data_IF_730912868615
#
_entry.id   IF_730912868615
#
_cell.length_a   1.000
_cell.length_b   1.000
_cell.length_c   1.000
_cell.angle_alpha   90.00
_cell.angle_beta   90.00
_cell.angle_gamma   90.00
#
_symmetry.space_group_name_H-M   'P 1'
#
loop_
_entity.id
_entity.type
_entity.pdbx_description
1 polymer ?
#
# COMPACT_ATOMS: atom_id res chain seq x y z
N UNK A 1 -9.07 -21.45 18.72
CA UNK A 1 -9.48 -21.97 17.79
C UNK A 1 -10.12 -20.90 16.94
N UNK A 2 -9.66 -20.82 15.34
CA UNK A 2 -9.19 -19.65 14.33
C UNK A 2 -11.08 -19.99 13.78
N UNK A 3 -12.11 -19.64 13.89
CA UNK A 3 -13.08 -19.54 13.10
C UNK A 3 -13.29 -18.92 11.71
N UNK A 4 -12.30 -19.61 10.73
CA UNK A 4 -12.76 -20.02 9.07
C UNK A 4 -14.07 -19.80 8.88
N UNK A 5 -14.59 -18.46 8.78
CA UNK A 5 -15.37 -18.19 7.74
C UNK A 5 -15.31 -18.69 6.48
N UNK A 6 -15.96 -19.44 6.04
CA UNK A 6 -16.18 -20.27 4.76
C UNK A 6 -15.83 -19.57 3.40
N UNK A 7 -14.74 -19.75 2.33
CA UNK A 7 -14.93 -18.79 1.30
C UNK A 7 -16.22 -19.16 0.98
N UNK A 8 -17.47 -19.99 1.22
CA UNK A 8 -18.14 -19.48 0.72
C UNK A 8 -19.43 -18.78 1.41
N UNK A 9 -19.02 -18.43 2.56
CA UNK A 9 -19.83 -17.65 3.64
C UNK A 9 -19.75 -16.05 2.90
N UNK A 10 -18.41 -16.05 2.31
CA UNK A 10 -17.70 -14.76 1.50
C UNK A 10 -18.69 -14.54 0.33
N UNK A 11 -18.69 -15.73 -0.70
CA UNK A 11 -19.30 -15.66 -1.75
C UNK A 11 -20.78 -15.36 -1.97
N UNK A 12 -21.73 -15.96 -0.82
CA UNK A 12 -22.33 -15.67 -0.24
C UNK A 12 -23.16 -14.54 0.13
N UNK A 13 -22.49 -13.64 1.01
CA UNK A 13 -22.59 -12.09 1.30
C UNK A 13 -22.22 -11.03 -0.45
N UNK A 14 -21.46 -11.68 -0.50
CA UNK A 14 -21.15 -10.86 -1.98
C UNK A 14 -22.30 -10.84 -2.82
N UNK A 15 -22.91 -12.14 -3.13
CA UNK A 15 -23.66 -12.39 -4.47
C UNK A 15 -25.53 -12.04 -3.51
N UNK A 16 -25.90 -12.04 -2.32
CA UNK A 16 -26.71 -11.34 -1.58
C UNK A 16 -26.52 -9.71 -1.19
N UNK A 17 -25.38 -8.98 -1.30
CA UNK A 17 -25.46 -7.53 -1.35
C UNK A 17 -25.85 -7.07 -3.08
N UNK A 18 -24.73 -7.48 -3.77
CA UNK A 18 -25.55 -7.23 -5.23
C UNK A 18 -26.90 -7.69 -5.46
N UNK A 19 -27.42 -9.09 -4.83
CA UNK A 19 -29.09 -9.39 -5.35
C UNK A 19 -29.74 -7.64 -4.48
N UNK A 20 -29.74 -7.25 -3.45
CA UNK A 20 -30.79 -6.19 -2.76
C UNK A 20 -29.92 -4.68 -3.40
N UNK A 21 -29.81 -4.78 -4.66
CA UNK A 21 -29.63 -3.51 -5.62
C UNK A 21 -30.11 -3.94 -6.81
N UNK A 22 -30.00 -4.74 -7.20
CA UNK A 22 -30.96 -5.32 -8.29
C UNK A 22 -32.50 -4.55 -8.82
N UNK A 23 -33.06 -4.18 -8.19
CA UNK A 23 -34.63 -3.77 -8.57
C UNK A 23 -34.53 -1.87 -9.15
N UNK A 24 -32.90 -1.34 -8.70
CA UNK A 24 -32.51 0.29 -9.46
C UNK A 24 -31.67 -0.34 -11.05
N UNK A 25 -31.66 -1.62 -11.44
CA UNK A 25 -31.07 -1.41 -12.22
C UNK A 25 -31.59 -2.01 -13.69
N UNK A 26 -32.50 -2.42 -13.56
CA UNK A 26 -33.72 -3.79 -14.58
C UNK A 26 -33.89 -2.61 -15.60
N UNK A 27 -34.09 -1.51 -15.48
CA UNK A 27 -34.05 -0.48 -16.62
C UNK A 27 -33.16 0.07 -17.53
N UNK A 28 -31.89 -0.23 -17.01
CA UNK A 28 -30.66 0.55 -17.75
C UNK A 28 -29.92 0.05 -18.77
N UNK A 29 -29.33 0.68 -19.39
CA UNK A 29 -28.79 0.59 -20.80
C UNK A 29 -27.42 -0.07 -20.66
N UNK A 30 -26.67 -1.26 -21.43
CA UNK A 30 -25.71 -1.88 -20.88
C UNK A 30 -24.53 -1.00 -20.43
N UNK A 31 -24.28 0.11 -21.03
CA UNK A 31 -23.20 1.52 -21.17
C UNK A 31 -23.60 1.85 -19.58
N UNK A 32 -24.43 2.08 -19.10
CA UNK A 32 -24.86 2.72 -17.90
C UNK A 32 -24.65 1.95 -16.94
N UNK A 33 -24.99 0.05 -17.11
CA UNK A 33 -24.50 -0.38 -16.27
C UNK A 33 -23.25 -0.88 -15.99
N UNK A 34 -22.56 -0.51 -17.47
CA UNK A 34 -21.06 -0.61 -16.80
C UNK A 34 -20.32 0.67 -16.43
N UNK A 35 -21.03 1.62 -16.41
CA UNK A 35 -20.45 2.63 -15.70
C UNK A 35 -20.91 2.69 -14.39
N UNK A 36 -21.98 2.34 -13.73
CA UNK A 36 -22.26 1.86 -12.43
C UNK A 36 -21.34 0.91 -11.70
N UNK A 37 -21.07 -0.19 -12.29
CA UNK A 37 -20.55 -1.10 -11.53
C UNK A 37 -19.11 -0.67 -11.61
N UNK A 38 -18.32 -0.26 -12.82
CA UNK A 38 -17.09 0.56 -12.04
C UNK A 38 -16.96 1.50 -11.46
N UNK A 39 -17.91 2.92 -11.41
CA UNK A 39 -17.89 3.77 -10.45
C UNK A 39 -18.74 3.48 -8.82
N UNK A 40 -19.05 2.20 -8.96
CA UNK A 40 -19.83 1.92 -7.15
C UNK A 40 -19.80 0.58 -6.49
N UNK A 41 -19.56 -0.60 -7.90
CA UNK A 41 -19.38 -2.08 -7.54
C UNK A 41 -18.35 -2.46 -7.03
N UNK A 42 -17.33 -2.12 -8.45
CA UNK A 42 -15.66 -2.54 -8.47
C UNK A 42 -14.87 -2.32 -7.39
N UNK A 43 -15.35 -0.70 -7.23
CA UNK A 43 -14.23 -0.39 -5.66
C UNK A 43 -14.61 -0.91 -4.55
N UNK A 44 -15.83 -1.10 -4.39
CA UNK A 44 -16.13 -2.01 -3.17
C UNK A 44 -15.83 -3.47 -2.69
N UNK A 45 -15.87 -4.21 -3.96
CA UNK A 45 -15.36 -5.22 -3.99
C UNK A 45 -13.57 -5.72 -4.30
N UNK A 46 -13.43 -6.52 -3.00
CA UNK A 46 -12.26 -6.82 -2.65
C UNK A 46 -11.87 -8.52 -2.67
N UNK A 47 -11.41 -8.91 -4.01
CA UNK A 47 -10.97 -10.31 -4.25
C UNK A 47 -9.98 -11.26 -3.18
N UNK A 48 -10.44 -11.84 -2.97
CA UNK A 48 -9.53 -12.98 -1.93
C UNK A 48 -8.06 -12.85 -1.36
N UNK A 49 -7.49 -12.59 -2.22
CA UNK A 49 -6.21 -12.25 -2.33
C UNK A 49 -6.04 -10.34 -2.03
N UNK A 50 -7.10 -9.29 -2.21
CA UNK A 50 -6.63 -8.08 -1.33
C UNK A 50 -7.91 -8.59 0.09
N UNK A 51 -8.37 -9.56 0.30
CA UNK A 51 -8.87 -9.38 1.94
C UNK A 51 -7.86 -10.12 2.25
N UNK A 52 -6.87 -10.98 1.94
CA UNK A 52 -5.82 -11.62 3.37
C UNK A 52 -4.62 -10.73 2.79
N UNK A 53 -3.91 -9.58 1.87
CA UNK A 53 -2.89 -9.47 2.02
C UNK A 53 -2.45 -7.73 1.43
N UNK A 54 -3.63 -7.38 1.43
CA UNK A 54 -3.98 -5.90 1.25
C UNK A 54 -3.71 -4.79 2.70
N UNK A 55 -2.56 -3.88 2.97
CA UNK A 55 -2.69 -3.28 3.81
C UNK A 55 -2.43 -2.16 2.77
N UNK A 56 -2.78 -0.35 4.02
CA UNK A 56 -1.69 0.10 3.50
C UNK A 56 -0.82 1.04 4.34
N UNK A 57 -0.25 2.03 3.53
CA UNK A 57 1.07 2.96 3.86
C UNK A 57 0.67 4.18 3.97
N UNK A 58 1.35 4.72 4.69
CA UNK A 58 1.51 6.24 4.90
C UNK A 58 3.35 6.96 4.58
N UNK A 59 3.66 7.30 3.86
CA UNK A 59 4.63 8.57 3.23
C UNK A 59 4.42 9.52 3.73
N UNK A 60 5.31 10.12 4.82
CA UNK A 60 5.40 11.44 5.30
C UNK A 60 6.53 11.91 4.85
N UNK A 61 6.31 13.01 3.73
CA UNK A 61 7.98 14.15 3.92
C UNK A 61 7.65 15.64 4.33
N UNK A 62 8.78 15.51 5.27
CA UNK A 62 9.62 16.76 6.18
C UNK A 62 9.79 17.56 5.16
N UNK A 63 9.98 18.95 4.67
CA UNK A 63 10.92 20.11 4.25
C UNK A 63 11.74 20.36 5.10
N UNK A 64 13.14 20.02 5.14
CA UNK A 64 14.24 20.92 6.50
C UNK A 64 14.01 22.08 6.15
N UNK A 65 13.96 22.99 4.89
CA UNK A 65 14.00 24.52 4.98
C UNK A 65 12.90 25.25 5.18
N UNK A 66 11.34 24.83 4.91
CA UNK A 66 10.00 25.54 5.22
C UNK A 66 9.05 24.89 5.99
N UNK A 67 9.72 23.26 6.68
CA UNK A 67 9.11 22.63 7.57
C UNK A 67 7.90 21.94 7.09
N UNK A 68 7.24 22.29 6.02
CA UNK A 68 5.73 21.74 5.00
C UNK A 68 6.19 20.45 5.05
N UNK A 69 5.23 19.59 5.54
CA UNK A 69 4.87 18.32 6.09
C UNK A 69 3.90 18.00 4.29
N UNK A 70 4.34 16.84 3.90
CA UNK A 70 3.56 16.24 3.20
C UNK A 70 2.77 14.84 3.21
N UNK A 71 1.85 14.04 2.89
CA UNK A 71 1.69 12.91 3.34
C UNK A 71 1.04 12.16 2.42
N UNK A 72 1.65 11.08 1.58
CA UNK A 72 0.59 9.82 0.63
C UNK A 72 0.29 8.90 1.18
N UNK A 73 -0.92 8.48 0.87
CA UNK A 73 -1.32 6.99 1.30
C UNK A 73 -1.20 6.10 0.27
N UNK A 74 -1.09 4.84 -0.03
CA UNK A 74 -0.66 3.73 -0.34
C UNK A 74 -0.62 2.84 0.08
N UNK A 75 -2.08 1.55 -1.37
CA UNK A 75 -2.01 0.72 -0.61
C UNK A 75 -0.99 -0.42 -1.49
N UNK A 76 -1.02 -1.44 -0.34
CA UNK A 76 0.51 -2.80 -0.50
C UNK A 76 -0.15 -4.31 -0.42
N UNK A 77 0.39 -4.87 -1.40
CA UNK A 77 0.16 -6.87 -1.26
C UNK A 77 1.05 -6.85 -0.62
N UNK A 78 2.39 -6.65 -0.80
CA UNK A 78 3.89 -6.98 -0.12
C UNK A 78 4.62 -5.70 0.21
N UNK A 79 5.25 -6.19 1.28
CA UNK A 79 6.75 -5.59 1.50
C UNK A 79 7.98 -5.58 1.06
N UNK A 80 8.93 -5.16 0.37
CA UNK A 80 9.96 -4.74 -0.16
C UNK A 80 10.95 -4.59 1.10
N UNK A 81 11.63 -5.73 1.98
CA UNK A 81 12.63 -4.93 2.99
C UNK A 81 14.03 -5.27 2.75
N UNK A 82 14.63 -4.32 3.16
CA UNK A 82 16.25 -4.25 2.81
C UNK A 82 16.72 -5.32 4.36
N UNK A 83 17.34 -6.00 4.03
CA UNK A 83 18.41 -7.30 5.22
C UNK A 83 19.26 -6.78 5.31
N UNK A 84 19.91 -7.42 6.14
CA UNK A 84 21.30 -7.12 6.58
C UNK A 84 21.75 -8.72 7.10
N UNK A 85 23.18 -8.87 6.63
CA UNK A 85 23.38 -9.88 7.28
C UNK A 85 23.50 -10.41 8.81
N UNK A 86 22.94 -11.11 9.33
CA UNK A 86 23.09 -11.07 10.81
C UNK A 86 22.57 -10.91 11.50
N UNK A 87 21.16 -9.66 10.96
CA UNK A 87 20.41 -8.89 11.45
C UNK A 87 18.81 -9.57 11.77
N UNK A 88 18.26 -10.07 12.40
CA UNK A 88 16.60 -10.27 12.83
C UNK A 88 15.64 -9.50 11.22
N UNK A 89 14.91 -10.29 10.87
CA UNK A 89 14.13 -9.62 10.08
C UNK A 89 12.96 -8.67 10.72
N UNK A 90 13.04 -8.72 12.51
CA UNK A 90 12.31 -7.78 12.83
C UNK A 90 12.62 -6.58 13.25
N UNK A 91 13.78 -6.36 12.88
CA UNK A 91 14.56 -5.25 13.15
C UNK A 91 14.66 -4.89 11.86
N UNK A 92 14.97 -5.41 10.85
CA UNK A 92 14.58 -4.73 9.46
C UNK A 92 13.10 -4.49 8.87
N UNK A 93 12.32 -4.83 9.71
CA UNK A 93 10.70 -4.22 9.33
C UNK A 93 10.66 -3.15 10.40
N UNK A 94 11.44 -2.88 11.43
CA UNK A 94 11.62 -1.63 12.11
C UNK A 94 11.82 -0.51 11.53
N UNK A 95 13.44 -1.07 11.22
CA UNK A 95 14.04 -0.06 9.71
C UNK A 95 13.44 0.18 8.83
N UNK A 96 12.51 -0.56 8.14
CA UNK A 96 11.88 0.00 7.29
C UNK A 96 10.61 1.22 7.73
N UNK A 97 10.06 1.52 8.71
CA UNK A 97 9.30 2.41 9.24
C UNK A 97 10.41 3.64 10.08
N UNK A 98 11.53 3.57 10.13
CA UNK A 98 12.77 4.76 10.28
C UNK A 98 12.57 5.73 9.48
N UNK A 99 12.76 7.48 10.46
CA UNK A 99 12.86 8.53 9.45
C UNK A 99 14.35 8.50 8.61
N UNK A 100 14.34 8.51 7.03
CA UNK A 100 15.19 9.05 6.66
C UNK A 100 15.58 10.08 5.66
N UNK A 101 16.93 10.59 5.84
CA UNK A 101 17.64 11.56 5.57
C UNK A 101 17.75 12.02 3.79
N UNK A 102 16.25 12.40 3.05
CA UNK A 102 16.95 12.58 1.57
C UNK A 102 17.89 14.09 1.68
N UNK A 103 19.24 13.64 1.05
CA UNK A 103 19.88 14.82 0.54
C UNK A 103 20.57 14.35 -0.61
N UNK A 104 21.77 15.09 -0.68
CA UNK A 104 22.73 15.31 -1.84
C UNK A 104 21.93 15.29 -2.79
N UNK A 105 22.47 14.06 -4.22
CA UNK A 105 21.37 13.26 -4.97
C UNK A 105 19.96 12.96 -4.54
N UNK A 106 19.60 12.77 -3.75
CA UNK A 106 17.92 12.05 -3.07
C UNK A 106 17.30 13.37 -2.85
N UNK A 107 17.76 14.73 -2.80
CA UNK A 107 16.96 16.22 -2.70
C UNK A 107 15.79 15.73 -3.14
N UNK A 108 14.64 15.98 -1.88
CA UNK A 108 13.14 16.34 -1.91
C UNK A 108 12.56 17.75 -2.94
N UNK A 109 12.06 17.93 -4.53
CA UNK A 109 11.75 18.96 -4.81
C UNK A 109 10.35 19.52 -4.32
N UNK A 110 10.46 20.54 -3.45
CA UNK A 110 9.00 21.02 -2.30
C UNK A 110 8.70 22.35 -3.84
N UNK A 111 7.34 22.07 -3.27
CA UNK A 111 6.89 23.12 -3.65
C UNK A 111 6.23 24.23 -3.79
N UNK A 112 6.62 24.26 -2.30
CA UNK A 112 6.48 25.55 -1.28
C UNK A 112 7.81 26.34 -1.29
N UNK A 113 9.42 25.79 -1.90
CA UNK A 113 10.34 25.90 -1.93
C UNK A 113 10.92 26.46 -3.18
N UNK A 114 9.71 25.90 -4.17
CA UNK A 114 9.94 25.32 -5.94
C UNK A 114 11.64 25.07 -5.99
N UNK A 115 12.03 24.07 -5.45
CA UNK A 115 13.34 23.59 -5.65
C UNK A 115 13.65 22.70 -4.98
N UNK A 116 14.51 22.10 -5.15
CA UNK A 116 15.56 20.77 -4.52
C UNK A 116 15.80 21.04 -2.81
N UNK A 117 15.33 20.37 -1.87
CA UNK A 117 15.72 20.68 -0.62
C UNK A 117 15.75 19.32 -0.12
N UNK A 118 16.64 19.61 1.45
CA UNK A 118 16.88 18.68 2.16
C UNK A 118 15.73 18.24 2.84
N UNK A 119 15.45 16.62 3.18
CA UNK A 119 13.98 16.94 3.74
C UNK A 119 13.67 15.05 4.59
N UNK A 120 12.95 15.21 5.60
CA UNK A 120 13.14 13.45 5.98
C UNK A 120 11.81 12.86 4.93
N UNK A 121 11.57 11.29 5.21
CA UNK A 121 11.14 11.01 4.48
C UNK A 121 10.68 9.34 5.41
N UNK A 122 9.39 9.18 5.63
CA UNK A 122 8.79 8.17 6.81
C UNK A 122 8.22 7.70 6.05
N UNK A 123 8.52 5.87 5.75
CA UNK A 123 7.00 5.25 5.23
C UNK A 123 6.62 4.32 6.72
N UNK A 124 5.41 4.34 6.79
CA UNK A 124 4.64 3.66 7.97
C UNK A 124 3.52 2.93 7.47
N UNK A 125 2.81 1.54 8.41
CA UNK A 125 1.64 0.48 7.83
C UNK A 125 0.90 1.24 8.44
N UNK A 126 -0.01 1.76 7.73
CA UNK A 126 -1.07 2.77 8.37
C UNK A 126 -2.24 1.27 8.73
N UNK A 127 -2.62 0.60 7.59
CA UNK A 127 -3.37 -0.17 8.00
C UNK A 127 -2.51 -1.64 7.76
N UNK A 128 -2.75 -2.67 8.71
CA UNK A 128 -2.13 -4.01 8.42
C UNK A 128 -3.45 -4.88 7.41
N UNK A 129 -2.70 -5.69 6.68
CA UNK A 129 -3.02 -6.81 6.55
C UNK A 129 -3.47 -7.93 6.98
N UNK A 130 -3.77 -9.35 6.52
CA UNK A 130 -4.56 -10.00 7.43
C UNK A 130 -3.05 -11.55 7.45
N UNK A 131 -2.57 -11.27 6.26
CA UNK A 131 -1.64 -11.62 5.99
C UNK A 131 -0.78 -10.86 5.52
N UNK A 132 0.70 -10.55 6.23
CA UNK A 132 1.90 -10.10 5.92
C UNK A 132 2.74 -10.71 4.80
N UNK A 133 2.90 -9.72 3.44
CA UNK A 133 3.68 -10.49 2.65
C UNK A 133 4.76 -9.75 2.46
N UNK A 134 6.43 -10.47 2.37
CA UNK A 134 7.42 -9.41 2.87
C UNK A 134 8.60 -10.15 1.44
N UNK A 135 8.83 -9.43 1.25
CA UNK A 135 10.33 -9.73 -0.46
C UNK A 135 11.31 -9.04 0.30
N UNK A 136 11.97 -10.27 0.80
CA UNK A 136 13.49 -9.90 1.42
C UNK A 136 14.49 -9.39 -0.58
N UNK A 137 15.21 -8.42 -0.26
CA UNK A 137 16.01 -7.97 -0.79
C UNK A 137 17.48 -8.24 -0.46
N UNK A 138 17.65 -9.26 -0.54
CA UNK A 138 18.95 -10.07 -0.14
C UNK A 138 19.94 -10.24 -1.41
N UNK A 139 19.79 -9.84 -2.35
CA UNK A 139 20.54 -9.42 -3.38
C UNK A 139 20.99 -7.53 -3.45
N UNK A 140 22.25 -7.43 -3.10
CA UNK A 140 23.07 -6.54 -3.33
C UNK A 140 23.85 -6.43 -4.67
N UNK A 141 24.18 -5.83 -5.00
CA UNK A 141 25.14 -5.10 -6.40
C UNK A 141 26.15 -4.97 -6.02
N UNK A 142 27.40 -5.54 -5.59
CA UNK A 142 28.47 -5.25 -5.08
C UNK A 142 29.13 -4.74 -6.36
N UNK A 143 29.88 -3.51 -6.20
CA UNK A 143 30.39 -2.69 -7.39
C UNK A 143 31.73 -2.89 -7.28
N UNK A 144 32.40 -3.24 -6.50
CA UNK A 144 33.82 -3.91 -5.89
C UNK A 144 34.35 -5.39 -6.80
N UNK A 145 32.62 -6.26 -7.21
CA UNK A 145 32.92 -7.51 -7.38
C UNK A 145 33.20 -7.57 -9.15
N UNK A 146 32.83 -6.33 -9.85
CA UNK A 146 32.96 -6.08 -11.13
C UNK A 146 34.46 -5.59 -11.29
N UNK A 147 35.43 -5.87 -11.33
CA UNK A 147 36.67 -5.88 -11.51
C UNK A 147 37.29 -6.88 -11.79
#
# INVERSE_FOLDING_TARGET
>A
QITGGSSKEIESQAEARVALEFPAYANMTKEEMDQVMAERVLPQFKTWVQLMFEGETVTIIKCQKCERTSSRMETFMDLSIDIEQNISLRYCLKKFSTKELLNLSEKFFCESCLSKQVATRQMMIKKKPRLLLTHLKRFKMNMQTLQ
#
